data_IF_342209555016
#
_entry.id   IF_342209555016
#
_cell.length_a   1.000
_cell.length_b   1.000
_cell.length_c   1.000
_cell.angle_alpha   90.00
_cell.angle_beta   90.00
_cell.angle_gamma   90.00
#
_symmetry.space_group_name_H-M   'P 1'
#
loop_
_entity.id
_entity.type
_entity.pdbx_description
1 polymer ?
#
# COMPACT_ATOMS: atom_id res chain seq x y z
N UNK A 1 1.84 -3.32 -29.29
CA UNK A 1 0.47 -2.84 -28.58
C UNK A 1 0.45 -1.49 -28.03
N UNK A 2 1.53 -0.76 -27.08
CA UNK A 2 1.49 0.17 -26.77
C UNK A 2 0.74 1.72 -27.38
N UNK A 3 1.01 1.13 -28.78
CA UNK A 3 0.58 2.79 -29.49
C UNK A 3 -0.76 2.93 -29.69
N UNK A 4 -1.14 1.70 -29.98
CA UNK A 4 -2.79 2.14 -30.27
C UNK A 4 -3.32 2.37 -29.02
N UNK A 5 -2.99 1.94 -27.59
CA UNK A 5 -3.83 2.65 -26.33
C UNK A 5 -3.75 3.68 -26.19
N UNK A 6 -2.53 4.42 -26.72
CA UNK A 6 -2.56 6.14 -26.15
C UNK A 6 -3.30 6.86 -27.29
N UNK A 7 -3.63 5.74 -28.68
CA UNK A 7 -4.39 7.34 -29.68
C UNK A 7 -5.69 6.86 -28.98
N UNK A 8 -6.64 5.92 -28.79
CA UNK A 8 -8.05 5.98 -27.87
C UNK A 8 -7.93 6.96 -27.42
N UNK A 9 -6.81 6.68 -26.16
CA UNK A 9 -7.64 7.16 -24.68
C UNK A 9 -7.25 8.71 -25.01
N UNK A 10 -5.98 9.25 -26.29
CA UNK A 10 -6.66 10.54 -26.78
C UNK A 10 -7.53 11.09 -27.49
N UNK A 11 -8.28 10.31 -28.38
CA UNK A 11 -9.88 10.23 -28.92
C UNK A 11 -10.88 10.63 -28.22
N UNK A 12 -10.80 9.59 -26.76
CA UNK A 12 -11.57 9.36 -26.01
C UNK A 12 -11.65 10.86 -24.83
N UNK A 13 -10.33 11.37 -24.35
CA UNK A 13 -10.22 12.77 -23.71
C UNK A 13 -10.78 13.64 -25.07
N UNK A 14 -10.30 13.91 -25.96
CA UNK A 14 -10.43 15.19 -26.98
C UNK A 14 -12.00 15.39 -26.97
N UNK A 15 -13.00 13.99 -26.99
CA UNK A 15 -14.32 13.76 -26.94
C UNK A 15 -14.71 14.56 -26.00
N UNK A 16 -14.11 14.33 -24.13
CA UNK A 16 -14.94 14.75 -23.43
C UNK A 16 -14.73 16.05 -22.79
N UNK A 17 -13.57 16.67 -23.57
CA UNK A 17 -13.13 18.13 -23.45
C UNK A 17 -13.67 19.01 -24.50
N UNK A 18 -14.45 18.77 -25.25
CA UNK A 18 -15.32 19.05 -26.51
C UNK A 18 -16.75 18.90 -25.98
N UNK A 19 -17.06 18.14 -25.35
CA UNK A 19 -18.56 18.24 -24.52
C UNK A 19 -18.44 19.23 -23.52
N UNK A 20 -17.58 19.40 -23.36
CA UNK A 20 -17.26 20.64 -21.77
C UNK A 20 -16.87 21.86 -22.55
N UNK A 21 -16.87 22.12 -23.81
CA UNK A 21 -16.24 23.68 -24.30
C UNK A 21 -14.80 23.73 -23.85
N UNK A 22 -13.73 22.92 -23.07
CA UNK A 22 -12.51 22.94 -23.60
C UNK A 22 -11.88 22.84 -24.41
N UNK A 23 -10.86 23.77 -25.06
CA UNK A 23 -10.40 23.85 -25.96
C UNK A 23 -8.63 23.97 -25.85
N UNK A 24 -8.33 22.52 -26.28
CA UNK A 24 -6.07 22.50 -26.22
C UNK A 24 -5.71 23.24 -27.32
N UNK A 25 -5.15 24.11 -27.60
CA UNK A 25 -4.16 24.57 -28.26
C UNK A 25 -3.13 24.33 -28.27
N UNK A 26 -2.90 23.29 -29.09
CA UNK A 26 -1.05 23.08 -29.43
C UNK A 26 0.13 22.94 -29.02
N UNK A 27 0.44 21.63 -29.24
CA UNK A 27 1.70 21.23 -28.69
C UNK A 27 2.27 19.68 -27.83
N UNK A 28 2.83 19.33 -28.24
CA UNK A 28 2.99 17.74 -27.07
C UNK A 28 3.17 18.20 -25.79
N UNK A 29 2.36 18.53 -24.96
CA UNK A 29 2.63 18.54 -23.29
C UNK A 29 2.33 17.18 -23.17
N UNK A 30 3.47 16.96 -21.90
CA UNK A 30 3.32 15.40 -21.69
C UNK A 30 1.67 15.14 -20.85
N UNK A 31 1.06 13.99 -20.99
CA UNK A 31 0.01 13.91 -19.58
C UNK A 31 0.00 14.22 -18.72
N UNK A 32 1.64 13.99 -17.98
CA UNK A 32 1.48 14.60 -16.51
C UNK A 32 0.95 15.59 -15.98
N UNK A 33 1.75 17.05 -17.05
CA UNK A 33 1.66 18.46 -16.96
C UNK A 33 0.54 19.10 -16.64
N UNK A 34 -0.53 18.22 -17.49
CA UNK A 34 -1.88 18.81 -17.97
C UNK A 34 -2.90 18.67 -17.23
N UNK A 35 -2.82 17.00 -16.24
CA UNK A 35 -3.51 16.87 -15.08
C UNK A 35 -3.50 18.03 -14.29
N UNK A 36 -2.44 18.46 -13.96
CA UNK A 36 -2.07 19.52 -12.70
C UNK A 36 -2.76 20.43 -12.58
N UNK A 37 -3.20 20.71 -14.20
CA UNK A 37 -3.59 22.30 -14.09
C UNK A 37 -5.41 22.30 -14.16
N UNK A 38 -6.22 20.79 -14.49
CA UNK A 38 -7.28 20.87 -14.23
C UNK A 38 -8.10 20.97 -12.72
N UNK A 39 -8.95 21.82 -13.15
CA UNK A 39 -9.87 21.89 -11.72
C UNK A 39 -10.20 20.33 -10.80
N UNK A 40 -10.45 20.70 -9.78
CA UNK A 40 -10.46 19.49 -9.03
C UNK A 40 -11.98 18.51 -9.68
N UNK A 41 -13.21 19.30 -10.66
CA UNK A 41 -14.00 18.67 -11.35
C UNK A 41 -13.84 17.56 -12.42
N UNK A 42 -12.48 18.14 -13.18
CA UNK A 42 -12.16 17.24 -14.16
C UNK A 42 -12.05 15.76 -14.07
N UNK A 43 -11.78 15.53 -12.56
CA UNK A 43 -11.21 14.16 -12.25
C UNK A 43 -12.04 13.27 -12.41
N UNK A 44 -13.52 13.72 -11.97
CA UNK A 44 -14.20 12.57 -10.89
C UNK A 44 -15.29 12.38 -12.13
N UNK A 45 -14.55 12.44 -13.53
CA UNK A 45 -15.49 12.35 -14.90
C UNK A 45 -15.03 11.24 -15.53
N UNK A 46 -13.83 10.31 -15.55
CA UNK A 46 -13.06 9.27 -16.10
C UNK A 46 -13.10 7.82 -15.38
N UNK A 47 -13.85 7.25 -14.27
CA UNK A 47 -14.56 5.85 -13.76
C UNK A 47 -14.03 5.15 -14.80
N UNK A 48 -14.35 5.47 -16.33
CA UNK A 48 -14.99 4.11 -17.13
C UNK A 48 -13.14 3.53 -18.14
N UNK A 49 -12.18 4.31 -18.31
CA UNK A 49 -10.78 4.93 -19.40
C UNK A 49 -9.83 4.22 -18.81
N UNK A 50 -10.16 4.43 -17.32
CA UNK A 50 -8.26 4.21 -16.20
C UNK A 50 -8.54 2.63 -16.01
N UNK A 51 -8.21 1.74 -16.13
CA UNK A 51 -7.36 0.12 -15.79
C UNK A 51 -7.92 0.59 -14.00
N UNK A 52 -8.64 -0.11 -12.92
CA UNK A 52 -8.71 0.01 -11.23
C UNK A 52 -7.09 -0.26 -11.24
N UNK A 53 -6.42 -0.72 -11.75
CA UNK A 53 -4.65 -0.56 -11.38
C UNK A 53 -4.79 0.96 -11.68
N UNK A 54 -3.74 1.30 -10.68
CA UNK A 54 -3.02 2.71 -11.13
C UNK A 54 -4.04 4.05 -11.01
N UNK A 55 -5.22 4.14 -10.96
CA UNK A 55 -6.22 4.95 -11.55
C UNK A 55 -6.09 5.99 -10.94
N UNK A 56 -5.62 6.41 -9.97
CA UNK A 56 -5.45 7.39 -9.47
C UNK A 56 -3.41 7.95 -9.19
N UNK A 57 -2.44 7.03 -9.32
CA UNK A 57 -1.04 7.23 -9.81
C UNK A 57 -0.64 8.56 -10.50
N UNK A 58 0.45 8.94 -9.83
CA UNK A 58 1.03 10.38 -10.07
C UNK A 58 -0.18 11.08 -10.25
N UNK A 59 -1.46 11.25 -9.12
CA UNK A 59 -2.05 12.52 -9.05
C UNK A 59 -1.80 13.82 -8.07
N UNK A 60 -2.43 14.86 -8.28
CA UNK A 60 -1.64 15.81 -7.19
C UNK A 60 -2.87 16.26 -6.25
N UNK A 61 -3.56 14.97 -6.19
CA UNK A 61 -5.07 15.41 -5.25
C UNK A 61 -4.45 15.38 -3.54
N UNK A 62 -5.49 16.31 -2.83
CA UNK A 62 -4.51 16.33 -1.41
C UNK A 62 -5.41 15.32 -0.89
N UNK A 63 -6.38 15.46 -1.19
CA UNK A 63 -7.64 13.74 -0.60
C UNK A 63 -8.45 13.69 -2.24
N UNK A 64 -8.78 12.10 -2.09
CA UNK A 64 -9.53 11.35 -3.51
C UNK A 64 -11.38 11.71 -3.07
N UNK A 65 -12.02 12.06 -3.96
CA UNK A 65 -13.17 11.93 -3.81
C UNK A 65 -13.80 10.72 -3.50
N UNK A 66 -15.26 10.29 -2.97
CA UNK A 66 -15.93 9.56 -2.94
C UNK A 66 -15.99 8.59 -4.65
N UNK A 67 -15.46 7.78 -4.20
CA UNK A 67 -15.36 6.03 -5.64
C UNK A 67 -16.30 5.13 -5.07
N UNK A 68 -16.95 4.81 -5.89
CA UNK A 68 -17.57 3.36 -5.60
C UNK A 68 -16.14 2.09 -6.01
N UNK A 69 -15.81 1.08 -5.54
CA UNK A 69 -14.96 0.37 -5.49
C UNK A 69 -15.02 -0.96 -5.27
N UNK A 70 -16.47 -1.46 -5.03
CA UNK A 70 -17.08 -2.45 -4.26
C UNK A 70 -16.70 -3.79 -5.58
N UNK A 71 -16.51 -3.64 -6.38
CA UNK A 71 -16.47 -4.27 -7.97
C UNK A 71 -14.91 -4.60 -8.31
N UNK A 72 -14.01 -3.91 -7.33
CA UNK A 72 -12.68 -3.95 -7.49
C UNK A 72 -11.84 -4.89 -6.78
N UNK A 73 -11.14 -5.48 -7.76
CA UNK A 73 -10.11 -6.90 -7.33
C UNK A 73 -8.55 -6.44 -7.64
N UNK A 74 -8.38 -5.59 -7.96
CA UNK A 74 -6.77 -5.50 -8.21
C UNK A 74 -6.70 -3.84 -8.09
N UNK A 75 -6.52 -3.29 -6.92
CA UNK A 75 -5.77 -1.95 -6.76
C UNK A 75 -4.44 -1.72 -6.98
N UNK A 76 -3.83 -2.43 -7.68
CA UNK A 76 -2.07 -2.52 -7.39
C UNK A 76 -1.57 -0.91 -8.22
N UNK A 77 -0.78 -0.08 -7.31
CA UNK A 77 -0.37 1.05 -7.78
C UNK A 77 -1.30 2.07 -7.92
N UNK A 78 -2.86 1.62 -7.19
CA UNK A 78 -4.21 2.96 -7.60
C UNK A 78 -3.63 4.11 -6.91
N UNK A 79 -2.72 4.33 -5.62
CA UNK A 79 -2.46 5.59 -5.30
C UNK A 79 -0.73 6.35 -5.84
N UNK A 80 -0.31 5.19 -6.40
CA UNK A 80 1.51 5.16 -6.76
C UNK A 80 1.78 6.55 -6.43
N UNK A 81 3.05 7.16 -5.90
CA UNK A 81 3.30 8.27 -6.32
C UNK A 81 2.23 9.98 -6.01
N UNK A 82 1.37 9.54 -5.99
CA UNK A 82 0.18 10.59 -4.89
C UNK A 82 1.27 11.39 -4.05
N UNK A 83 1.77 11.94 -3.96
CA UNK A 83 3.23 12.61 -3.22
C UNK A 83 2.13 14.14 -2.51
N UNK A 84 0.86 14.38 -2.80
CA UNK A 84 0.45 15.05 -2.11
C UNK A 84 -0.87 14.84 -1.29
N UNK A 85 -1.10 13.08 -1.66
CA UNK A 85 -2.16 12.98 -1.02
C UNK A 85 -2.25 12.51 0.77
N UNK A 86 -3.06 13.42 1.58
CA UNK A 86 -3.00 13.60 2.72
C UNK A 86 -3.93 12.51 3.75
N UNK A 87 -5.12 12.02 2.72
CA UNK A 87 -6.16 11.22 3.62
C UNK A 87 -6.79 10.19 2.42
N UNK A 88 -7.20 9.28 2.99
CA UNK A 88 -8.04 8.67 1.73
C UNK A 88 -9.64 8.84 2.43
N UNK A 89 -10.83 8.48 1.75
CA UNK A 89 -11.90 7.74 2.22
C UNK A 89 -11.78 6.44 2.63
N UNK A 90 -13.01 6.17 3.28
CA UNK A 90 -13.47 4.65 3.34
C UNK A 90 -13.38 4.50 2.22
N UNK A 91 -13.19 3.44 1.53
CA UNK A 91 -13.04 2.60 0.17
C UNK A 91 -13.67 0.88 0.67
N UNK A 92 -14.68 0.25 -0.49
CA UNK A 92 -14.69 -1.06 -0.30
C UNK A 92 -13.60 -1.74 -1.18
N UNK A 93 -12.52 -2.66 -0.07
CA UNK A 93 -11.90 -3.39 -0.34
C UNK A 93 -12.18 -5.10 -0.45
N UNK A 94 -13.24 -5.17 -0.10
CA UNK A 94 -13.86 -6.98 0.31
C UNK A 94 -13.34 -7.53 -0.99
N UNK A 95 -13.57 -7.21 -1.74
CA UNK A 95 -13.80 -8.19 -3.65
C UNK A 95 -11.55 -7.98 -3.73
N UNK A 96 -10.58 -7.14 -2.97
CA UNK A 96 -9.58 -7.33 -3.86
C UNK A 96 -8.83 -8.10 -3.30
N UNK A 97 -7.71 -8.71 -4.34
CA UNK A 97 -7.24 -9.90 -4.39
C UNK A 97 -5.19 -8.80 -4.20
N UNK A 98 -5.55 -7.75 -4.79
CA UNK A 98 -3.96 -7.18 -5.48
C UNK A 98 -3.82 -6.22 -4.55
N UNK A 99 -3.44 -5.26 -3.69
CA UNK A 99 -3.00 -4.37 -3.39
C UNK A 99 -1.23 -3.62 -3.63
N UNK A 100 -0.98 -4.68 -4.60
CA UNK A 100 0.99 -4.15 -4.32
C UNK A 100 1.02 -2.32 -4.93
N UNK A 101 2.30 -1.99 -4.45
CA UNK A 101 2.49 -0.88 -4.06
C UNK A 101 1.04 -0.06 -4.15
N UNK A 102 -0.03 0.18 -3.61
CA UNK A 102 -0.96 0.89 -3.57
C UNK A 102 -0.98 2.06 -3.05
N UNK A 103 0.14 2.46 -1.93
CA UNK A 103 0.62 3.52 -1.33
C UNK A 103 1.96 4.02 -1.95
N UNK A 104 2.60 3.50 -2.81
CA UNK A 104 4.12 3.50 -3.15
C UNK A 104 4.36 5.50 -3.09
N UNK A 105 5.59 5.62 -2.21
CA UNK A 105 5.31 7.13 -2.70
C UNK A 105 4.58 7.87 -2.17
N UNK A 106 3.41 7.58 -1.58
CA UNK A 106 2.59 8.48 -1.37
C UNK A 106 3.14 9.48 0.23
N UNK A 107 3.99 10.33 -0.05
CA UNK A 107 4.93 10.83 1.01
C UNK A 107 4.19 11.92 1.98
N UNK A 108 3.46 12.55 2.16
CA UNK A 108 1.78 13.45 2.52
C UNK A 108 1.04 12.48 3.45
N UNK A 109 0.94 11.63 2.76
CA UNK A 109 -0.48 10.03 3.29
C UNK A 109 0.47 10.24 4.82
N UNK A 110 -0.39 10.20 5.70
CA UNK A 110 -0.83 10.33 7.15
C UNK A 110 -1.14 8.87 7.87
N UNK A 111 -2.18 8.36 7.25
CA UNK A 111 -3.05 7.10 7.88
C UNK A 111 -3.75 6.94 6.80
N UNK A 112 -3.96 5.95 6.91
CA UNK A 112 -5.21 4.84 6.43
C UNK A 112 -6.38 4.52 6.63
N UNK A 113 -7.53 4.55 6.07
CA UNK A 113 -8.91 4.10 7.11
C UNK A 113 -8.70 2.26 6.86
N UNK A 114 -9.46 1.81 7.63
CA UNK A 114 -9.23 0.71 7.99
C UNK A 114 -9.72 -0.14 6.26
N UNK A 115 -9.21 -1.21 5.71
CA UNK A 115 -9.30 -2.05 4.77
C UNK A 115 -9.37 -3.17 5.16
N UNK A 116 -10.41 -4.44 4.40
CA UNK A 116 -10.59 -5.29 4.30
C UNK A 116 -9.62 -5.75 3.53
N UNK A 117 -8.93 -6.56 3.97
CA UNK A 117 -7.96 -7.18 3.39
C UNK A 117 -7.60 -8.90 3.64
N UNK A 118 -8.45 -9.50 4.15
CA UNK A 118 -8.98 -10.63 4.14
C UNK A 118 -8.56 -11.71 2.60
N UNK A 119 -9.12 -11.16 1.36
CA UNK A 119 -8.80 -11.56 0.36
C UNK A 119 -7.51 -11.66 -0.76
N UNK A 120 -6.55 -10.34 0.23
CA UNK A 120 -5.31 -10.00 -0.70
C UNK A 120 -4.52 -11.00 -0.08
N UNK A 121 -3.81 -11.39 -1.83
CA UNK A 121 -2.72 -12.10 -1.74
C UNK A 121 -1.34 -11.53 -2.22
N UNK A 122 -1.48 -9.93 -2.60
CA UNK A 122 0.12 -9.40 -2.91
C UNK A 122 -0.64 -8.17 -2.13
N UNK A 123 0.61 -7.72 -1.50
CA UNK A 123 0.97 -6.53 -0.53
C UNK A 123 2.00 -5.60 -0.97
N UNK A 124 3.07 -5.94 -1.77
CA UNK A 124 4.60 -6.13 -1.43
C UNK A 124 4.55 -4.56 -1.94
N UNK A 125 5.55 -4.06 -1.27
CA UNK A 125 5.82 -2.69 -1.19
C UNK A 125 4.30 -1.49 -0.98
N UNK A 126 3.68 -2.01 -0.27
CA UNK A 126 2.09 -1.13 0.07
C UNK A 126 2.52 -0.04 0.54
N UNK A 127 3.42 0.31 1.60
CA UNK A 127 3.65 1.84 2.18
C UNK A 127 5.15 2.29 2.13
N UNK A 128 5.14 1.52 1.20
CA UNK A 128 7.06 2.18 0.85
C UNK A 128 6.85 3.35 0.63
N UNK A 129 8.37 4.38 0.87
CA UNK A 129 8.59 5.69 0.88
C UNK A 129 6.87 6.71 1.51
N UNK A 130 6.44 6.05 2.23
CA UNK A 130 5.22 6.75 2.68
C UNK A 130 5.96 7.18 3.77
N UNK A 131 6.78 8.62 3.50
CA UNK A 131 7.92 9.02 4.78
C UNK A 131 6.64 10.27 6.18
N UNK A 132 5.51 10.35 5.63
CA UNK A 132 4.68 10.66 6.70
C UNK A 132 3.87 9.94 7.39
N UNK A 133 3.56 8.98 6.85
CA UNK A 133 3.06 7.67 7.11
C UNK A 133 2.92 7.41 9.30
N UNK A 134 2.11 8.09 10.00
CA UNK A 134 1.67 7.82 11.36
C UNK A 134 0.74 6.63 11.52
N UNK A 135 0.09 6.01 11.22
CA UNK A 135 -0.64 5.26 11.78
C UNK A 135 -1.15 3.99 10.63
N UNK A 136 -1.12 2.81 10.95
CA UNK A 136 -1.55 1.79 9.84
C UNK A 136 -2.35 0.47 10.85
N UNK A 137 -3.41 0.45 11.05
CA UNK A 137 -4.56 -0.23 11.08
C UNK A 137 -4.47 -1.95 11.39
N UNK A 138 -4.90 -2.70 11.71
CA UNK A 138 -4.92 -3.73 11.72
C UNK A 138 -5.28 -4.44 10.67
N UNK A 139 -4.51 -4.95 9.61
CA UNK A 139 -4.92 -5.78 8.55
C UNK A 139 -4.87 -6.98 8.80
N UNK A 140 -5.33 -7.92 7.64
CA UNK A 140 -5.92 -9.22 7.59
C UNK A 140 -4.36 -9.62 6.65
N UNK A 141 -3.27 -10.06 7.19
CA UNK A 141 -2.36 -11.07 6.17
C UNK A 141 -2.53 -12.60 6.01
N UNK A 142 -3.97 -13.17 6.26
CA UNK A 142 -3.36 -14.50 6.07
C UNK A 142 -3.87 -14.92 4.87
N UNK A 143 -3.81 -14.28 3.82
CA UNK A 143 -3.77 -14.70 2.28
C UNK A 143 -2.51 -14.47 2.01
N UNK A 144 -1.64 -13.54 2.06
CA UNK A 144 -0.81 -12.43 1.53
C UNK A 144 0.68 -13.88 2.09
N UNK A 145 1.21 -13.73 0.62
CA UNK A 145 2.51 -14.96 0.20
C UNK A 145 3.65 -13.89 0.25
N UNK A 146 4.01 -12.82 0.39
CA UNK A 146 4.81 -12.12 -0.13
C UNK A 146 4.83 -10.18 0.54
N UNK A 147 5.58 -10.57 1.49
CA UNK A 147 5.14 -8.40 1.99
C UNK A 147 6.35 -7.99 1.61
N UNK A 148 7.17 -8.11 0.94
CA UNK A 148 8.82 -7.61 0.48
C UNK A 148 8.52 -6.16 0.26
N UNK A 149 9.44 -5.12 1.18
CA UNK A 149 9.59 -3.89 0.84
C UNK A 149 8.15 -3.36 1.86
N UNK A 150 7.77 -3.90 2.51
CA UNK A 150 6.18 -3.17 3.13
C UNK A 150 6.43 -1.83 3.26
N UNK A 151 7.80 -1.53 4.64
CA UNK A 151 7.90 -0.67 5.39
C UNK A 151 8.96 0.21 4.85
N UNK A 152 9.88 -0.24 3.49
CA UNK A 152 10.79 0.06 2.84
C UNK A 152 11.01 1.65 2.96
N UNK A 153 11.73 2.66 3.69
CA UNK A 153 11.96 3.94 3.54
C UNK A 153 10.38 4.16 4.07
N UNK A 154 9.97 4.09 5.17
CA UNK A 154 8.29 4.57 6.05
C UNK A 154 9.07 5.94 7.52
N UNK A 155 7.99 6.73 7.69
CA UNK A 155 8.49 7.28 8.51
C UNK A 155 8.96 6.73 9.82
N UNK A 156 10.09 7.01 10.47
CA UNK A 156 10.45 6.54 11.82
C UNK A 156 9.77 5.69 12.39
N UNK A 157 8.97 6.44 12.90
CA UNK A 157 7.73 6.35 14.29
C UNK A 157 6.01 5.95 13.52
N UNK A 158 6.46 4.52 12.68
CA UNK A 158 4.49 4.45 12.23
C UNK A 158 4.31 3.55 13.30
N UNK A 159 3.06 3.57 14.18
CA UNK A 159 2.29 2.72 14.52
C UNK A 159 1.69 1.79 13.97
N UNK A 160 1.72 0.79 14.23
CA UNK A 160 0.62 -0.32 13.74
C UNK A 160 0.22 -1.48 14.61
N UNK A 161 -0.71 -1.96 14.38
CA UNK A 161 -1.67 -2.66 15.32
C UNK A 161 -1.65 -4.25 14.57
N UNK A 162 -0.38 -4.31 13.90
CA UNK A 162 -0.30 -5.27 13.48
C UNK A 162 -0.78 -5.92 11.96
N UNK A 163 -0.80 -7.03 11.61
CA UNK A 163 -1.28 -8.31 10.86
C UNK A 163 -2.06 -9.74 11.32
N UNK A 164 -2.63 -9.89 10.91
CA UNK A 164 -3.95 -10.57 11.73
C UNK A 164 -2.66 -12.37 10.22
N UNK A 165 -2.63 -13.17 11.52
CA UNK A 165 -2.25 -14.20 10.76
C UNK A 165 -1.04 -14.23 9.94
N UNK A 166 -0.42 -13.14 9.99
CA UNK A 166 1.02 -12.94 8.79
C UNK A 166 2.33 -14.44 9.04
N UNK A 167 2.24 -14.72 7.52
CA UNK A 167 3.00 -15.92 7.40
C UNK A 167 2.37 -17.12 7.65
N UNK A 168 1.11 -17.00 7.24
CA UNK A 168 0.07 -18.37 7.30
C UNK A 168 0.22 -19.19 6.28
N UNK A 169 1.04 -18.85 5.12
CA UNK A 169 0.90 -19.78 3.64
C UNK A 169 2.33 -20.21 3.98
N UNK A 170 2.43 -21.49 3.43
CA UNK A 170 3.18 -22.35 3.18
C UNK A 170 5.04 -21.47 3.03
N UNK A 171 4.48 -21.44 1.77
CA UNK A 171 5.62 -20.52 1.00
C UNK A 171 5.98 -19.13 1.66
N UNK A 172 5.94 -18.63 2.18
CA UNK A 172 5.52 -17.27 3.06
C UNK A 172 6.88 -16.60 3.06
N UNK A 173 7.28 -16.00 2.82
CA UNK A 173 8.66 -15.24 3.00
C UNK A 173 9.53 -14.98 4.27
N UNK A 174 10.63 -14.32 4.53
CA UNK A 174 10.81 -13.50 5.44
C UNK A 174 10.44 -12.36 5.57
N UNK A 175 10.38 -12.05 6.78
CA UNK A 175 9.66 -10.23 7.04
C UNK A 175 10.67 -9.31 7.42
N UNK A 176 10.93 -8.31 6.85
CA UNK A 176 11.91 -7.14 7.33
C UNK A 176 10.93 -5.91 7.68
N UNK A 177 11.03 -5.74 8.91
CA UNK A 177 10.46 -4.68 9.13
C UNK A 177 11.41 -3.63 10.20
N UNK A 178 12.97 -4.39 9.50
CA UNK A 178 13.62 -2.95 10.15
C UNK A 178 13.92 -1.59 10.13
N UNK A 179 13.18 -1.02 9.61
CA UNK A 179 12.71 0.70 9.51
C UNK A 179 11.32 0.85 10.32
N UNK A 180 10.53 -0.18 11.06
CA UNK A 180 9.94 0.58 12.15
C UNK A 180 10.75 0.67 13.28
N UNK A 181 10.53 2.09 13.97
CA UNK A 181 10.99 2.37 15.30
C UNK A 181 10.11 2.48 16.66
N UNK A 182 9.02 1.81 16.66
CA UNK A 182 8.08 1.80 17.02
C UNK A 182 8.57 0.31 17.97
N UNK A 183 8.30 0.35 19.31
CA UNK A 183 8.26 -1.35 20.02
C UNK A 183 6.92 -1.62 19.81
N UNK A 184 5.92 -0.50 20.16
CA UNK A 184 5.03 -1.32 20.30
C UNK A 184 4.03 -1.71 19.25
N UNK A 185 4.46 -1.48 17.81
CA UNK A 185 4.21 -1.70 16.61
C UNK A 185 4.85 -3.52 16.37
N UNK A 186 6.09 -3.41 16.79
CA UNK A 186 6.57 -4.67 16.23
C UNK A 186 6.02 -5.68 17.73
N UNK A 187 5.65 -5.21 18.80
CA UNK A 187 5.02 -6.25 19.86
C UNK A 187 3.58 -6.42 19.20
N UNK A 188 3.04 -5.63 18.47
CA UNK A 188 1.50 -5.92 17.90
C UNK A 188 1.72 -6.70 16.70
N UNK A 189 2.74 -6.49 15.65
CA UNK A 189 3.34 -7.79 15.11
C UNK A 189 3.37 -9.41 15.49
N UNK A 190 4.13 -9.50 16.19
CA UNK A 190 4.82 -10.83 16.73
C UNK A 190 3.39 -11.12 17.33
N UNK A 191 2.45 -10.73 18.19
CA UNK A 191 1.18 -11.29 19.01
C UNK A 191 0.64 -11.44 17.86
N UNK A 192 0.39 -11.03 16.52
CA UNK A 192 -0.75 -11.41 15.54
C UNK A 192 0.26 -12.41 14.09
N UNK A 193 1.10 -12.71 14.12
CA UNK A 193 1.50 -13.69 13.28
C UNK A 193 1.33 -14.96 13.57
N UNK A 194 1.60 -16.15 12.33
CA UNK A 194 0.50 -16.70 12.57
C UNK A 194 2.03 -18.48 13.33
N UNK A 195 1.19 -18.82 13.71
CA UNK A 195 1.87 -19.98 14.42
C UNK A 195 1.95 -21.05 13.84
N UNK A 196 3.36 -21.14 12.95
CA UNK A 196 4.45 -21.77 12.12
C UNK A 196 4.44 -23.68 12.61
N UNK A 197 4.63 -23.38 13.96
CA UNK A 197 5.02 -24.42 14.61
C UNK A 197 4.15 -25.38 15.02
N UNK A 198 2.45 -25.16 15.08
CA UNK A 198 1.49 -25.66 15.41
C UNK A 198 1.15 -26.19 13.95
N UNK A 199 1.65 -25.73 12.57
CA UNK A 199 1.11 -25.78 11.45
C UNK A 199 2.36 -26.82 10.84
N UNK A 200 3.56 -27.13 11.22
CA UNK A 200 4.52 -28.38 10.65
C UNK A 200 5.39 -27.41 9.59
N UNK A 201 4.79 -25.87 9.71
CA UNK A 201 5.63 -25.32 8.66
C UNK A 201 7.43 -24.96 8.56
N UNK A 202 7.63 -24.68 7.74
CA UNK A 202 9.29 -24.05 8.07
C UNK A 202 9.29 -22.96 9.02
N UNK A 203 10.76 -22.49 9.77
CA UNK A 203 10.50 -21.43 10.18
C UNK A 203 11.22 -20.47 9.49
N UNK A 204 10.52 -18.92 9.57
CA UNK A 204 10.98 -17.86 9.23
C UNK A 204 11.32 -16.79 9.67
N UNK A 205 12.11 -15.80 9.25
CA UNK A 205 12.98 -14.82 10.20
C UNK A 205 12.25 -13.42 9.88
N UNK A 206 12.02 -13.11 10.66
CA UNK A 206 11.17 -11.58 11.06
C UNK A 206 13.03 -10.50 11.87
N UNK A 207 13.04 -9.58 10.68
CA UNK A 207 14.43 -8.92 11.06
C UNK A 207 13.97 -7.20 11.36
N UNK A 208 14.07 -7.12 12.41
CA UNK A 208 14.26 -6.03 13.12
C UNK A 208 15.36 -4.72 13.41
N UNK A 209 14.94 -3.36 13.42
CA UNK A 209 16.02 -2.66 13.44
C UNK A 209 16.96 -3.11 14.81
N UNK A 210 18.07 -3.01 15.02
CA UNK A 210 18.80 -2.52 16.66
C UNK A 210 18.39 -1.82 17.17
N UNK A 211 18.05 -0.91 16.96
CA UNK A 211 17.32 0.14 17.82
C UNK A 211 16.02 -0.72 19.01
N UNK A 212 15.46 -1.49 17.99
CA UNK A 212 14.21 -1.36 18.88
C UNK A 212 14.75 -3.50 18.97
N UNK A 213 15.77 -3.62 18.55
CA UNK A 213 15.90 -4.74 19.17
C UNK A 213 16.50 -5.00 20.44
N UNK A 214 17.32 -4.24 20.49
CA UNK A 214 17.74 -3.41 22.26
C UNK A 214 16.61 -3.29 23.23
N UNK A 215 15.65 -3.17 22.99
CA UNK A 215 14.48 -2.65 23.92
C UNK A 215 13.35 -4.43 23.98
N UNK A 216 13.76 -4.93 22.92
CA UNK A 216 12.84 -6.10 23.32
C UNK A 216 13.38 -7.11 24.40
N UNK A 217 12.18 -7.51 25.17
CA UNK A 217 12.60 -8.46 26.07
C UNK A 217 13.01 -9.88 25.82
N UNK A 218 13.13 -10.66 26.50
CA UNK A 218 13.22 -11.97 26.43
C UNK A 218 11.77 -12.20 26.29
N UNK A 219 10.84 -11.66 26.69
CA UNK A 219 9.56 -12.39 26.55
C UNK A 219 8.93 -11.88 25.27
N UNK A 220 9.06 -10.75 24.96
CA UNK A 220 8.76 -10.24 23.16
C UNK A 220 9.02 -11.04 23.06
N UNK A 221 10.30 -11.11 22.93
CA UNK A 221 11.36 -12.45 21.49
C UNK A 221 10.36 -13.84 21.77
N UNK A 222 10.36 -14.28 22.61
CA UNK A 222 9.27 -15.48 22.96
C UNK A 222 7.93 -15.72 22.25
N UNK A 223 7.10 -14.22 22.39
CA UNK A 223 6.34 -14.10 21.56
C UNK A 223 5.91 -14.95 20.58
N UNK A 224 7.50 -14.28 19.10
CA UNK A 224 7.66 -14.56 18.34
C UNK A 224 8.16 -16.20 17.96
N UNK A 225 9.30 -16.58 18.86
CA UNK A 225 9.78 -17.76 18.94
C UNK A 225 9.20 -18.91 18.66
N UNK A 226 7.94 -18.59 19.97
CA UNK A 226 7.26 -19.82 20.41
C UNK A 226 6.20 -20.44 18.84
N UNK A 227 6.06 -19.04 17.94
CA UNK A 227 5.55 -19.66 16.77
C UNK A 227 6.12 -19.89 15.46
N UNK A 228 7.28 -20.23 16.17
CA UNK A 228 7.94 -20.66 14.56
C UNK A 228 8.83 -19.59 13.87
N UNK A 229 8.94 -18.38 14.54
CA UNK A 229 9.90 -17.22 13.95
C UNK A 229 10.96 -17.53 14.53
N UNK A 230 12.18 -16.71 13.69
CA UNK A 230 13.08 -16.41 14.38
C UNK A 230 13.34 -14.78 14.36
N UNK A 231 13.72 -14.08 15.34
CA UNK A 231 13.83 -12.42 15.31
C UNK A 231 15.86 -12.38 14.93
N UNK A 232 15.67 -11.40 14.40
CA UNK A 232 16.91 -11.50 13.64
C UNK A 232 17.17 -9.36 14.17
N UNK A 233 18.14 -9.43 14.71
CA UNK A 233 18.57 -7.63 15.25
C UNK A 233 19.29 -7.40 13.94
N UNK A 234 19.17 -6.21 13.40
CA UNK A 234 20.45 -5.84 12.13
C UNK A 234 21.38 -4.88 13.02
N UNK A 235 22.32 -5.68 11.95
CA UNK A 235 23.91 -4.76 12.54
C UNK A 235 23.36 -3.20 12.48
N UNK A 236 24.36 -2.39 12.35
CA UNK A 236 24.26 -1.03 12.70
C UNK A 236 24.57 -0.69 11.07
#
# INVERSE_FOLDING_TARGET
MSINILVEVKSDIKSALEEHNITINGGLITYADKIRELPPLVNVFFPTLVSQKAKFGYSGFTTIPEIETSNYTDMSYMFYFCQNLETIPLIDTSNVTNMRCMFWACTSLTEIPQLDTSNVTDMNGMFSQCYNLQYVPLLDASNVEDVGQWFFNVASYVECDGFINLGKKSNFTDVDISNLRSINSVRNIFKNLYDRTSAGYNVKNILVSKKVGEQLSSSDIAIATNKGWTVEVMPI
#
